data_IF_717461601916
#
_entry.id   IF_717461601916
#
_cell.length_a   1.000
_cell.length_b   1.000
_cell.length_c   1.000
_cell.angle_alpha   90.00
_cell.angle_beta   90.00
_cell.angle_gamma   90.00
#
_symmetry.space_group_name_H-M   'P 1'
#
loop_
_entity.id
_entity.type
_entity.pdbx_description
1 polymer ?
#
# COMPACT_ATOMS: atom_id res chain seq x y z
N UNK A 1 25.61 -44.35 -24.71
CA UNK A 1 24.27 -43.71 -25.02
C UNK A 1 23.41 -42.87 -23.72
N UNK A 2 23.18 -44.51 -22.84
CA UNK A 2 22.46 -43.99 -21.63
C UNK A 2 23.19 -42.69 -20.44
N UNK A 3 24.28 -42.75 -20.41
CA UNK A 3 24.90 -41.24 -19.50
C UNK A 3 24.54 -40.01 -20.69
N UNK A 4 24.35 -39.76 -21.84
CA UNK A 4 24.53 -38.54 -22.68
C UNK A 4 22.55 -38.29 -22.17
N UNK A 5 21.80 -39.40 -22.38
CA UNK A 5 20.15 -39.22 -22.29
C UNK A 5 20.32 -38.69 -20.57
N UNK A 6 20.87 -39.08 -19.31
CA UNK A 6 21.02 -38.53 -18.46
C UNK A 6 21.34 -37.41 -18.43
N UNK A 7 22.50 -37.21 -18.53
CA UNK A 7 22.97 -35.38 -18.50
C UNK A 7 21.76 -34.40 -19.08
N UNK A 8 21.43 -35.06 -20.03
CA UNK A 8 20.54 -34.56 -21.55
C UNK A 8 19.08 -33.89 -20.27
N UNK A 9 18.83 -35.01 -19.68
CA UNK A 9 17.18 -34.57 -18.56
C UNK A 9 18.09 -33.84 -17.16
N UNK A 10 18.98 -34.04 -16.64
CA UNK A 10 19.55 -33.28 -15.82
C UNK A 10 19.48 -31.73 -15.64
N UNK A 11 20.30 -31.27 -17.23
CA UNK A 11 20.26 -29.87 -17.70
C UNK A 11 18.99 -29.72 -18.10
N UNK A 12 18.27 -30.17 -18.47
CA UNK A 12 16.67 -29.60 -18.34
C UNK A 12 15.67 -29.15 -17.32
N UNK A 13 15.82 -30.24 -16.00
CA UNK A 13 15.19 -30.13 -14.64
C UNK A 13 16.52 -28.30 -14.16
N UNK A 14 17.16 -28.21 -14.47
CA UNK A 14 17.60 -26.99 -13.72
C UNK A 14 17.26 -25.63 -14.48
N UNK A 15 16.65 -25.62 -16.05
CA UNK A 15 16.20 -24.03 -16.84
C UNK A 15 14.71 -23.99 -16.52
N UNK A 16 13.72 -24.88 -15.19
CA UNK A 16 12.25 -24.97 -14.98
C UNK A 16 11.98 -23.67 -14.10
N UNK A 17 13.11 -23.09 -13.49
CA UNK A 17 13.28 -21.50 -12.56
C UNK A 17 12.42 -20.51 -12.94
N UNK A 18 11.15 -20.39 -13.72
CA UNK A 18 10.89 -19.20 -13.79
C UNK A 18 10.13 -18.86 -12.52
N UNK A 19 10.71 -17.95 -11.87
CA UNK A 19 9.87 -17.20 -10.66
C UNK A 19 9.36 -16.03 -11.17
N UNK A 20 7.88 -16.21 -11.55
CA UNK A 20 7.11 -14.69 -12.18
C UNK A 20 6.74 -14.36 -10.44
N UNK A 21 7.38 -13.18 -10.09
CA UNK A 21 7.21 -12.90 -8.99
C UNK A 21 5.93 -11.93 -9.93
N UNK A 22 4.58 -12.43 -9.75
CA UNK A 22 3.44 -11.31 -9.74
C UNK A 22 3.99 -9.88 -8.58
N UNK A 23 4.39 -8.63 -9.22
CA UNK A 23 4.29 -7.82 -8.64
C UNK A 23 2.86 -7.90 -7.89
N UNK A 24 3.18 -8.45 -6.74
CA UNK A 24 1.69 -7.88 -5.53
C UNK A 24 1.67 -5.83 -5.65
N UNK A 25 1.34 -5.69 -6.81
CA UNK A 25 0.34 -4.14 -7.07
C UNK A 25 -0.41 -4.57 -6.02
N UNK A 26 -0.17 -3.94 -4.95
CA UNK A 26 -0.66 -3.52 -3.77
C UNK A 26 -1.42 -2.19 -4.14
N UNK A 27 -2.86 -2.83 -5.06
CA UNK A 27 -3.61 -1.99 -5.44
C UNK A 27 -3.86 -0.73 -3.90
N UNK A 28 -2.61 0.29 -4.17
CA UNK A 28 -2.72 1.32 -3.48
C UNK A 28 -4.42 1.73 -4.13
N UNK A 29 -5.45 1.63 -3.43
CA UNK A 29 -6.49 2.07 -3.02
C UNK A 29 -5.97 3.21 -2.74
N UNK A 30 -5.83 4.29 -3.45
CA UNK A 30 -4.60 5.83 -2.75
C UNK A 30 -5.65 6.34 -0.98
N UNK A 31 -6.46 6.16 -0.99
CA UNK A 31 -7.27 6.18 0.06
C UNK A 31 -7.02 5.21 1.62
N UNK A 32 -7.02 5.92 2.38
CA UNK A 32 -6.81 5.36 3.98
C UNK A 32 -7.57 4.18 4.09
N UNK A 33 -9.28 3.70 3.14
CA UNK A 33 -10.12 3.03 3.51
C UNK A 33 -9.83 1.78 2.89
N UNK A 34 -9.35 1.60 1.65
CA UNK A 34 -8.87 0.63 0.82
C UNK A 34 -7.47 -0.39 1.62
N UNK A 35 -6.62 0.85 1.83
CA UNK A 35 -5.43 0.68 2.36
C UNK A 35 -5.66 -0.43 4.04
N UNK A 36 -6.94 0.06 4.55
CA UNK A 36 -7.70 -0.99 5.93
C UNK A 36 -8.13 -2.39 5.06
N UNK A 37 -8.89 -2.01 3.99
CA UNK A 37 -9.31 -3.60 3.68
C UNK A 37 -8.28 -4.06 3.30
N UNK A 38 -7.53 -3.58 2.40
CA UNK A 38 -6.33 -4.88 1.80
C UNK A 38 -5.43 -5.44 2.93
N UNK A 39 -5.66 -4.84 3.96
CA UNK A 39 -4.66 -5.29 5.22
C UNK A 39 -5.51 -6.32 6.03
N UNK A 40 -6.48 -6.24 6.12
CA UNK A 40 -7.82 -7.39 6.30
C UNK A 40 -7.73 -8.53 5.14
N UNK A 41 -7.74 -8.33 4.12
CA UNK A 41 -7.85 -8.91 2.97
C UNK A 41 -6.32 -9.85 3.25
N UNK A 42 -5.44 -9.69 2.85
CA UNK A 42 -3.89 -9.64 3.32
C UNK A 42 -3.71 -10.27 4.58
N UNK A 43 -4.54 -10.56 5.77
CA UNK A 43 -4.26 -10.81 7.00
C UNK A 43 -3.87 -12.58 6.95
N UNK A 44 -3.75 -13.15 7.73
CA UNK A 44 -3.65 -14.46 8.36
C UNK A 44 -4.38 -14.58 8.79
N UNK A 45 -5.36 -15.92 8.56
CA UNK A 45 -6.77 -16.31 10.05
C UNK A 45 -5.53 -17.66 11.47
N UNK A 46 -5.63 -16.85 11.88
CA UNK A 46 -5.19 -17.93 13.01
C UNK A 46 -6.31 -18.19 14.62
N UNK A 47 -6.99 -18.98 14.85
CA UNK A 47 -8.05 -19.31 15.90
C UNK A 47 -9.31 -18.16 15.79
N UNK A 48 -9.08 -17.90 14.70
CA UNK A 48 -10.59 -16.93 14.16
C UNK A 48 -10.01 -15.59 13.96
N UNK A 49 -8.71 -15.39 14.44
CA UNK A 49 -8.22 -13.85 14.36
C UNK A 49 -7.47 -13.50 13.01
N UNK A 50 -7.42 -12.11 13.20
CA UNK A 50 -7.19 -11.77 11.22
C UNK A 50 -5.47 -11.33 12.49
N UNK A 51 -4.58 -11.74 11.71
CA UNK A 51 -3.02 -11.79 12.31
C UNK A 51 -2.41 -10.90 10.88
N UNK A 52 -1.91 -9.33 11.29
CA UNK A 52 -1.80 -8.69 10.27
C UNK A 52 -0.23 -8.48 10.85
N UNK A 53 1.15 -8.22 9.86
CA UNK A 53 2.31 -8.14 10.20
C UNK A 53 2.39 -6.47 10.81
N UNK A 54 3.47 -6.25 11.73
CA UNK A 54 3.25 -5.16 12.69
C UNK A 54 3.62 -3.93 11.52
N UNK A 55 4.77 -4.18 10.54
CA UNK A 55 5.09 -3.24 9.45
C UNK A 55 4.14 -2.67 8.78
N UNK A 56 2.86 -3.47 7.96
CA UNK A 56 2.08 -3.30 7.50
C UNK A 56 1.08 -2.43 8.62
N UNK A 57 0.77 -2.63 9.67
CA UNK A 57 -0.10 -1.89 10.69
C UNK A 57 0.67 -0.38 10.33
N UNK A 58 1.91 -0.37 10.92
CA UNK A 58 2.64 0.72 11.17
C UNK A 58 2.92 1.93 9.96
N UNK A 59 2.15 0.92 8.58
CA UNK A 59 2.51 1.87 7.68
C UNK A 59 1.41 2.58 7.25
N UNK A 60 -0.12 2.08 7.68
CA UNK A 60 -1.21 1.93 7.79
C UNK A 60 -1.49 3.48 8.14
N UNK A 61 -0.81 3.64 9.47
CA UNK A 61 -0.83 4.57 10.94
C UNK A 61 -0.33 5.70 10.20
N UNK A 62 0.91 5.50 9.62
CA UNK A 62 1.61 6.81 9.13
C UNK A 62 1.13 7.45 7.95
N UNK A 63 0.30 6.31 7.00
CA UNK A 63 -0.51 6.99 5.82
C UNK A 63 -1.58 7.94 6.42
N UNK A 64 -2.48 7.34 7.32
CA UNK A 64 -3.33 8.01 8.25
C UNK A 64 -2.79 9.22 8.44
N UNK A 65 -1.83 9.26 9.41
CA UNK A 65 -1.76 10.58 10.03
C UNK A 65 -1.06 11.51 8.69
N UNK A 66 -0.45 10.76 7.65
CA UNK A 66 -0.55 12.13 6.39
C UNK A 66 -1.85 12.42 5.83
N UNK A 67 -2.31 11.59 5.39
CA UNK A 67 -3.79 12.30 5.41
C UNK A 67 -4.63 13.23 5.92
N UNK A 68 -4.37 12.99 7.42
CA UNK A 68 -5.27 14.01 8.16
C UNK A 68 -4.42 15.67 8.07
N UNK A 69 -2.68 15.35 8.14
CA UNK A 69 -1.98 16.49 7.90
C UNK A 69 -2.22 17.29 7.13
N UNK A 70 -2.86 16.59 5.89
CA UNK A 70 -2.73 17.09 4.48
C UNK A 70 -4.66 17.62 4.87
N UNK A 71 -5.21 17.23 5.06
CA UNK A 71 -7.02 17.51 5.51
C UNK A 71 -6.72 18.85 6.58
N UNK A 72 -5.81 18.83 7.35
CA UNK A 72 -5.80 20.29 8.20
C UNK A 72 -4.80 21.24 7.27
N UNK A 73 -4.01 21.23 6.91
CA UNK A 73 -3.37 22.36 6.18
C UNK A 73 -4.49 22.68 5.39
N UNK A 74 -5.28 22.25 4.54
CA UNK A 74 -6.06 22.13 3.56
C UNK A 74 -6.97 23.48 3.95
N UNK A 75 -7.09 22.95 5.32
CA UNK A 75 -8.52 23.61 6.36
C UNK A 75 -7.90 25.18 6.46
N UNK A 76 -6.63 25.16 7.29
CA UNK A 76 -6.13 26.27 7.64
C UNK A 76 -6.24 27.25 6.16
N UNK A 77 -5.59 26.51 5.16
CA UNK A 77 -5.54 27.23 3.85
C UNK A 77 -7.03 27.90 3.51
N UNK A 78 -7.93 27.17 3.59
CA UNK A 78 -9.14 27.63 3.38
C UNK A 78 -9.54 28.96 4.19
N UNK A 79 -9.57 29.04 5.72
CA UNK A 79 -9.71 29.95 7.08
C UNK A 79 -8.66 31.32 6.43
N UNK A 80 -7.39 31.18 6.22
CA UNK A 80 -6.77 32.18 5.71
C UNK A 80 -7.41 32.58 4.62
N UNK A 81 -7.36 32.11 3.64
CA UNK A 81 -8.09 32.19 2.25
C UNK A 81 -9.45 33.71 2.91
N UNK A 82 -10.58 32.66 3.32
CA UNK A 82 -11.38 33.42 3.85
C UNK A 82 -11.40 34.82 4.89
N UNK A 83 -10.35 34.74 5.91
CA UNK A 83 -9.99 35.94 6.08
C UNK A 83 -9.89 37.12 5.42
N UNK A 84 -8.81 36.58 3.90
CA UNK A 84 -7.92 37.43 3.23
C UNK A 84 -9.23 38.30 2.75
N UNK A 85 -10.35 37.34 2.06
CA UNK A 85 -11.71 37.74 1.33
C UNK A 85 -12.50 38.86 2.52
N UNK A 86 -12.25 38.38 3.84
CA UNK A 86 -13.41 38.95 4.62
C UNK A 86 -12.96 40.71 4.72
N UNK A 87 -11.47 40.57 4.86
CA UNK A 87 -10.68 42.00 4.86
C UNK A 87 -10.74 43.14 3.56
N UNK A 88 -10.63 42.42 2.47
CA UNK A 88 -11.04 43.17 1.30
C UNK A 88 -12.51 43.86 1.20
N UNK A 89 -13.35 42.81 1.80
CA UNK A 89 -14.99 43.52 1.78
C UNK A 89 -14.76 44.23 2.71
N UNK A 90 -14.22 44.49 4.33
CA UNK A 90 -14.20 45.02 5.01
C UNK A 90 -14.07 46.93 4.91
N UNK A 91 -13.19 46.64 3.91
CA UNK A 91 -12.15 47.72 2.78
C UNK A 91 -12.92 48.70 1.92
N UNK A 92 -14.09 48.22 1.70
CA UNK A 92 -15.22 48.34 0.96
C UNK A 92 -15.91 50.01 1.23
#
# INVERSE_FOLDING_TARGET
MKHITIAAIALFLFTANTFSQTPNKIIDSGTVEGQFENLIDKSNNFQGYKVIKKTSLLKLQSNVLDSLKVSKNKVLANVDFLNSQKRVIDNL
#
